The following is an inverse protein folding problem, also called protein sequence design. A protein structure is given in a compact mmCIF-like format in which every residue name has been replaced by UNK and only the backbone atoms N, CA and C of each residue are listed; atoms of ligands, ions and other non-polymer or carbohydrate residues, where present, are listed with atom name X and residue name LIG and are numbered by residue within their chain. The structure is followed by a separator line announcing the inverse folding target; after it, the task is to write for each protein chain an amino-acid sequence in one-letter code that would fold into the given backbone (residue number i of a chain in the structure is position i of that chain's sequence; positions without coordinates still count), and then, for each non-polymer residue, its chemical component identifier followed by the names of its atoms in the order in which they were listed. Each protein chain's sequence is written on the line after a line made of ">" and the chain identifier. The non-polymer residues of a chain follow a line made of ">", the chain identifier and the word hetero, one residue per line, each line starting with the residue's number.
data_IF_938460421976
#
_entry.id   IF_938460421976
#
_cell.length_a   1.000
_cell.length_b   1.000
_cell.length_c   1.000
_cell.angle_alpha   90.00
_cell.angle_beta   90.00
_cell.angle_gamma   90.00
#
_symmetry.space_group_name_H-M   'P 1'
#
loop_
_entity.id
_entity.type
_entity.pdbx_description
1 polymer ?
#
# COMPACT_ATOMS: atom_id res chain seq x y z
N UNK A 1 16.16 8.15 5.01
CA UNK A 1 14.73 7.87 5.88
C UNK A 1 14.04 7.33 4.75
N UNK A 2 13.25 6.44 5.25
CA UNK A 2 12.03 5.71 4.23
C UNK A 2 10.89 5.93 5.24
N UNK A 3 10.15 6.37 4.06
CA UNK A 3 8.60 6.71 4.08
C UNK A 3 7.89 6.15 3.33
N UNK A 4 7.33 4.76 3.85
CA UNK A 4 6.02 4.38 2.87
C UNK A 4 4.94 4.63 3.04
N UNK A 5 4.32 4.40 1.87
CA UNK A 5 2.32 4.23 2.64
C UNK A 5 1.69 3.56 1.42
N UNK A 6 0.36 3.25 1.77
CA UNK A 6 -0.36 2.52 0.98
C UNK A 6 -1.88 3.41 0.62
N UNK A 7 -2.36 3.95 -0.02
CA UNK A 7 -2.95 4.36 -0.48
C UNK A 7 -4.16 3.33 -1.16
N UNK A 8 -5.42 3.32 -0.92
CA UNK A 8 -6.83 2.67 -1.62
C UNK A 8 -7.13 3.74 -3.01
N UNK A 9 -6.39 3.21 -3.62
CA UNK A 9 -6.76 4.02 -5.15
C UNK A 9 -8.33 3.01 -5.79
N UNK A 10 -8.59 1.76 -5.54
CA UNK A 10 -9.72 1.33 -6.26
C UNK A 10 -9.74 -0.35 -5.39
N UNK A 11 -9.84 -0.09 -4.18
CA UNK A 11 -9.74 -1.10 -3.48
C UNK A 11 -11.29 -1.85 -3.35
N UNK A 12 -11.17 -2.98 -3.25
CA UNK A 12 -12.56 -3.90 -2.97
C UNK A 12 -12.48 -3.96 -1.56
N UNK A 13 -13.53 -2.73 -0.62
CA UNK A 13 -13.32 -2.68 0.24
C UNK A 13 -14.02 -4.30 0.93
N UNK A 14 -14.92 -4.83 0.07
CA UNK A 14 -15.62 -6.13 0.81
C UNK A 14 -14.56 -7.41 0.55
N UNK A 15 -13.88 -7.24 -0.37
CA UNK A 15 -13.17 -8.81 -0.21
C UNK A 15 -11.75 -8.33 0.79
N UNK A 16 -11.65 -7.08 1.58
CA UNK A 16 -10.73 -7.13 2.17
C UNK A 16 -11.32 -7.71 3.54
N UNK A 17 -12.39 -7.68 3.97
CA UNK A 17 -13.07 -7.35 4.98
C UNK A 17 -13.11 -9.31 5.26
N UNK A 18 -13.13 -10.00 3.84
CA UNK A 18 -13.01 -11.74 3.72
C UNK A 18 -11.58 -12.21 4.06
N UNK A 19 -10.57 -11.48 4.03
CA UNK A 19 -9.30 -11.75 3.91
C UNK A 19 -8.55 -11.45 5.41
N UNK A 20 -9.10 -10.28 5.74
CA UNK A 20 -8.43 -9.88 7.20
C UNK A 20 -9.04 -9.93 8.28
N UNK A 21 -8.34 -11.33 9.25
CA UNK A 21 -8.87 -11.59 10.50
C UNK A 21 -8.93 -9.82 11.32
N UNK A 22 -10.53 -9.57 11.35
CA UNK A 22 -11.06 -8.37 12.10
C UNK A 22 -11.62 -9.01 13.52
N UNK A 23 -10.60 -9.04 14.63
CA UNK A 23 -11.23 -9.59 16.20
C UNK A 23 -12.56 -9.29 16.02
N UNK A 24 -13.43 -10.23 17.42
CA UNK A 24 -14.60 -10.18 17.66
C UNK A 24 -15.18 -8.89 18.70
N UNK A 25 -13.92 -8.73 18.66
CA UNK A 25 -14.10 -7.20 19.59
C UNK A 25 -14.14 -5.99 18.96
N UNK A 26 -13.48 -5.58 17.86
CA UNK A 26 -13.61 -4.69 16.86
C UNK A 26 -15.09 -5.05 15.81
N UNK A 27 -15.97 -6.21 15.70
CA UNK A 27 -16.83 -6.70 15.22
C UNK A 27 -18.25 -6.43 16.17
N UNK A 28 -17.79 -6.52 17.55
CA UNK A 28 -18.90 -6.02 18.47
C UNK A 28 -19.16 -4.96 19.22
N UNK A 29 -17.90 -3.86 19.27
CA UNK A 29 -17.83 -2.04 19.45
C UNK A 29 -17.75 -1.74 18.21
N UNK A 30 -17.51 -2.23 16.94
CA UNK A 30 -17.86 -1.19 15.79
C UNK A 30 -17.85 -2.13 14.56
N UNK A 31 -18.82 -2.73 14.61
CA UNK A 31 -19.37 -4.29 14.27
C UNK A 31 -19.11 -3.87 12.53
N UNK A 32 -18.84 -4.86 11.57
CA UNK A 32 -19.02 -5.16 10.34
C UNK A 32 -19.28 -4.16 9.51
N UNK A 33 -20.33 -3.83 9.61
CA UNK A 33 -21.16 -2.34 9.06
C UNK A 33 -19.58 -1.10 9.36
N UNK A 34 -18.81 -0.77 9.92
CA UNK A 34 -17.76 0.20 10.10
C UNK A 34 -16.64 -0.13 9.05
N UNK A 35 -15.96 -1.32 9.13
CA UNK A 35 -14.77 -1.37 7.83
C UNK A 35 -15.47 -1.37 6.29
N UNK A 36 -16.60 -1.73 6.07
CA UNK A 36 -17.12 -1.35 4.72
C UNK A 36 -17.12 -0.22 4.70
N UNK A 37 -17.86 0.99 5.47
CA UNK A 37 -17.61 2.14 5.67
C UNK A 37 -16.37 3.59 5.38
N UNK A 38 -15.30 3.08 6.07
CA UNK A 38 -14.34 3.65 6.12
C UNK A 38 -13.37 3.48 4.71
N UNK A 39 -13.12 3.06 4.28
CA UNK A 39 -12.33 2.95 3.41
C UNK A 39 -12.86 3.37 1.53
N UNK A 40 -12.94 4.75 1.78
CA UNK A 40 -13.36 5.57 0.03
C UNK A 40 -11.98 5.32 -0.83
N UNK A 41 -12.54 4.71 -2.45
CA UNK A 41 -11.31 4.57 -2.88
C UNK A 41 -11.16 5.68 -3.30
N UNK A 42 -9.66 6.56 -4.41
CA UNK A 42 -9.49 7.85 -4.56
C UNK A 42 -10.00 7.67 -6.24
N UNK A 43 -10.49 6.38 -6.81
CA UNK A 43 -10.95 6.61 -8.10
C UNK A 43 -12.98 6.72 -7.70
N UNK A 44 -13.50 7.21 -7.05
CA UNK A 44 -14.61 6.96 -6.80
C UNK A 44 -14.86 8.55 -6.44
N UNK A 45 -13.71 9.21 -5.43
CA UNK A 45 -13.71 10.16 -5.68
C UNK A 45 -13.40 11.42 -6.88
N UNK A 46 -12.23 11.21 -7.57
CA UNK A 46 -12.03 11.89 -8.52
C UNK A 46 -12.23 11.65 -10.01
N UNK A 47 -12.90 10.50 -10.24
CA UNK A 47 -12.79 9.79 -11.19
C UNK A 47 -11.72 9.61 -12.41
N UNK A 48 -10.12 9.60 -11.74
CA UNK A 48 -9.07 9.71 -12.37
C UNK A 48 -8.37 8.18 -12.60
N UNK A 49 -8.07 7.93 -13.71
CA UNK A 49 -7.32 6.72 -13.85
C UNK A 49 -5.68 6.94 -13.14
N UNK A 50 -5.14 5.67 -12.78
CA UNK A 50 -3.93 5.65 -11.45
C UNK A 50 -2.62 6.70 -11.85
N UNK A 51 -2.50 6.25 -13.30
CA UNK A 51 -1.24 7.42 -13.51
C UNK A 51 -1.10 8.76 -13.43
N UNK A 52 -2.45 9.59 -13.47
CA UNK A 52 -3.05 10.68 -13.20
C UNK A 52 -2.64 11.16 -11.74
N UNK A 53 -3.23 10.30 -10.73
CA UNK A 53 -2.73 10.68 -9.18
C UNK A 53 -1.35 10.09 -9.07
N UNK A 54 -0.73 8.68 -9.50
CA UNK A 54 0.60 9.28 -9.20
C UNK A 54 1.60 10.38 -10.18
N UNK A 55 0.95 10.73 -11.39
CA UNK A 55 2.20 12.06 -11.81
C UNK A 55 1.37 13.14 -10.59
N UNK A 56 0.39 13.20 -10.61
CA UNK A 56 0.03 14.34 -9.47
C UNK A 56 0.46 14.59 -7.98
N UNK A 57 0.97 13.43 -7.78
CA UNK A 57 1.67 13.15 -6.70
C UNK A 57 3.04 13.69 -6.54
N UNK A 58 3.83 13.06 -7.73
CA UNK A 58 5.44 13.36 -7.87
C UNK A 58 5.25 14.60 -8.67
N UNK A 59 4.72 15.24 -9.02
CA UNK A 59 4.35 17.03 -9.65
C UNK A 59 4.91 17.50 -8.13
N UNK A 60 3.61 17.20 -7.76
CA UNK A 60 3.59 18.09 -5.98
C UNK A 60 4.38 18.19 -5.33
N UNK A 61 5.23 16.92 -4.92
CA UNK A 61 6.66 16.47 -4.21
C UNK A 61 7.59 17.12 -5.30
N UNK A 62 7.64 17.25 -6.22
CA UNK A 62 8.89 18.11 -6.99
C UNK A 62 9.05 19.69 -6.91
N UNK A 63 7.50 20.22 -6.89
CA UNK A 63 7.51 21.46 -6.69
C UNK A 63 7.63 21.86 -5.50
N UNK A 64 7.26 20.94 -4.21
CA UNK A 64 7.47 21.81 -2.84
C UNK A 64 8.53 21.92 -2.25
N UNK A 65 9.74 20.18 -2.75
CA UNK A 65 11.02 19.69 -2.30
C UNK A 65 11.95 19.52 -3.10
N UNK A 66 11.86 19.85 -4.35
CA UNK A 66 12.93 19.65 -5.34
C UNK A 66 13.55 18.07 -5.81
N UNK A 67 13.19 17.55 -6.74
CA UNK A 67 12.88 15.97 -7.39
C UNK A 67 13.98 16.23 -8.27
N UNK A 68 14.71 15.08 -8.25
CA UNK A 68 15.63 14.68 -9.65
C UNK A 68 15.13 13.90 -9.86
N UNK A 69 15.08 13.40 -11.43
CA UNK A 69 14.77 11.36 -11.71
C UNK A 69 16.47 11.00 -11.05
N UNK A 70 15.79 9.43 -10.97
CA UNK A 70 17.21 8.61 -10.17
C UNK A 70 16.74 7.39 -11.08
N UNK A 71 17.60 6.21 -11.05
CA UNK A 71 17.10 4.75 -11.73
C UNK A 71 18.27 4.38 -10.74
N UNK A 72 17.56 2.62 -10.31
CA UNK A 72 18.38 2.01 -9.53
C UNK A 72 19.29 1.26 -9.87
N UNK A 73 20.30 1.25 -9.08
CA UNK A 73 21.13 0.46 -9.61
C UNK A 73 21.63 -0.71 -9.92
N UNK A 74 22.49 -1.39 -10.73
CA UNK A 74 22.52 -2.96 -11.23
C UNK A 74 22.81 -3.33 -9.48
N UNK A 75 23.79 -3.27 -8.70
CA UNK A 75 23.52 -3.54 -7.48
C UNK A 75 22.57 -3.68 -6.62
N UNK A 76 21.77 -2.26 -6.37
CA UNK A 76 20.47 -2.30 -5.79
C UNK A 76 19.18 -3.32 -5.91
N UNK A 77 19.37 -3.33 -6.99
CA UNK A 77 18.64 -4.64 -8.29
C UNK A 77 18.78 -5.86 -7.27
N UNK A 78 20.20 -6.01 -7.77
CA UNK A 78 20.55 -7.64 -7.22
C UNK A 78 20.39 -7.93 -6.11
N UNK A 79 20.66 -6.90 -4.98
CA UNK A 79 20.51 -6.76 -3.72
C UNK A 79 19.13 -7.17 -2.95
N UNK A 80 18.11 -6.27 -3.86
CA UNK A 80 16.98 -6.44 -3.33
C UNK A 80 16.00 -8.01 -4.15
N UNK A 81 16.81 -8.31 -5.24
CA UNK A 81 16.43 -10.02 -5.63
C UNK A 81 17.26 -11.05 -4.12
N UNK A 82 18.06 -11.07 -4.38
CA UNK A 82 18.58 -11.60 -3.13
C UNK A 82 17.79 -11.52 -1.99
N UNK A 83 17.58 -10.60 -1.27
CA UNK A 83 16.82 -10.47 -0.30
C UNK A 83 15.29 -10.86 -0.26
N UNK A 84 14.41 -11.01 -1.73
CA UNK A 84 13.16 -11.03 -2.49
C UNK A 84 13.19 -12.84 -1.79
N UNK A 85 14.33 -13.47 -2.50
CA UNK A 85 14.30 -14.71 -2.30
C UNK A 85 14.57 -15.37 -1.06
N UNK A 86 16.19 -14.94 -0.24
CA UNK A 86 16.10 -15.68 0.89
C UNK A 86 16.26 -15.16 2.21
N UNK A 87 14.92 -14.15 2.05
CA UNK A 87 14.50 -13.55 2.94
C UNK A 87 13.01 -13.41 3.20
N UNK A 88 12.22 -12.30 2.42
CA UNK A 88 11.13 -11.73 2.27
C UNK A 88 10.26 -12.67 1.71
N UNK A 89 10.67 -13.36 0.77
CA UNK A 89 9.90 -14.68 0.33
C UNK A 89 9.40 -16.03 1.23
N UNK A 90 10.88 -16.10 2.10
CA UNK A 90 11.07 -17.57 2.88
C UNK A 90 9.44 -17.92 4.06
N UNK A 91 9.21 -18.37 4.02
CA UNK A 91 7.98 -19.01 5.07
C UNK A 91 8.41 -18.61 6.87
N UNK A 92 9.22 -18.78 7.07
CA UNK A 92 9.61 -18.41 8.15
C UNK A 92 9.64 -16.65 8.15
N UNK A 93 9.76 -16.29 7.44
CA UNK A 93 9.67 -14.65 7.29
C UNK A 93 8.18 -14.20 7.27
N UNK A 94 7.63 -15.25 6.37
CA UNK A 94 6.06 -14.47 5.68
C UNK A 94 5.41 -15.08 6.77
N UNK A 95 5.48 -16.47 7.56
CA UNK A 95 4.62 -16.64 8.81
C UNK A 95 5.11 -15.93 9.92
N UNK A 96 6.16 -15.10 10.22
CA UNK A 96 5.81 -14.81 11.54
C UNK A 96 4.97 -13.56 11.81
N UNK A 97 3.77 -14.05 12.56
CA UNK A 97 3.26 -13.58 13.07
C UNK A 97 3.51 -12.78 14.53
N UNK A 98 3.58 -11.24 14.77
CA UNK A 98 3.89 -11.04 16.51
C UNK A 98 2.90 -11.83 18.00
#
# INVERSE_FOLDING_TARGET
>A
MLHHVTMAYDIDADRMTEVLRIGREKLSDKGTKSAKKRVDPLRRQTGLPREAVIERMIASFRGRYGLSEGVLAEDELTRAKELAETKFGTAEWTARVP
#
